data_IF_910541717222
#
_entry.id   IF_910541717222
#
_cell.length_a   1.000
_cell.length_b   1.000
_cell.length_c   1.000
_cell.angle_alpha   90.00
_cell.angle_beta   90.00
_cell.angle_gamma   90.00
#
_symmetry.space_group_name_H-M   'P 1'
#
loop_
_entity.id
_entity.type
_entity.pdbx_description
1 polymer ?
2 non-polymer ?
3 non-polymer ?
4 water ?
#
# COMPACT_ATOMS: atom_id res chain seq x y z
N UNK A 3 -6.89 29.30 -11.12
CA UNK A 3 -7.61 28.49 -12.16
C UNK A 3 -6.81 27.22 -12.49
N UNK A 4 -7.48 26.23 -13.07
CA UNK A 4 -6.79 25.05 -13.61
C UNK A 4 -5.93 25.45 -14.81
N UNK A 5 -4.80 24.76 -15.02
CA UNK A 5 -3.97 25.14 -16.15
C UNK A 5 -4.66 24.79 -17.47
N UNK A 6 -4.34 25.55 -18.50
CA UNK A 6 -4.98 25.43 -19.81
C UNK A 6 -4.81 24.04 -20.44
N UNK A 7 -3.60 23.48 -20.33
CA UNK A 7 -3.33 22.13 -20.89
C UNK A 7 -4.18 21.04 -20.24
N UNK A 8 -4.52 21.20 -18.97
CA UNK A 8 -5.41 20.27 -18.30
C UNK A 8 -6.87 20.47 -18.76
N UNK A 9 -7.31 21.72 -18.69
CA UNK A 9 -8.64 22.11 -19.16
C UNK A 9 -8.86 21.66 -20.60
N UNK A 10 -7.80 21.66 -21.40
CA UNK A 10 -7.87 21.20 -22.78
C UNK A 10 -8.38 19.78 -22.92
N UNK A 11 -8.01 18.91 -21.98
CA UNK A 11 -8.29 17.49 -22.12
C UNK A 11 -9.38 16.98 -21.21
N UNK A 12 -9.65 17.73 -20.15
CA UNK A 12 -10.51 17.30 -19.08
C UNK A 12 -11.46 18.42 -18.67
N UNK A 13 -12.68 18.03 -18.31
CA UNK A 13 -13.63 18.91 -17.63
C UNK A 13 -13.63 18.57 -16.16
N UNK A 14 -13.36 19.56 -15.32
CA UNK A 14 -13.19 19.32 -13.89
C UNK A 14 -14.53 19.38 -13.13
N UNK A 15 -14.61 18.62 -12.05
CA UNK A 15 -15.86 18.43 -11.31
C UNK A 15 -15.61 18.46 -9.79
N UNK A 16 -16.40 17.69 -9.04
CA UNK A 16 -16.46 17.79 -7.58
C UNK A 16 -15.31 17.10 -6.85
N UNK A 17 -15.07 17.54 -5.61
CA UNK A 17 -14.04 16.97 -4.74
C UNK A 17 -14.48 15.58 -4.26
N UNK A 18 -13.56 14.63 -4.32
CA UNK A 18 -13.82 13.27 -3.84
C UNK A 18 -13.19 13.06 -2.46
N UNK A 19 -12.03 13.69 -2.22
CA UNK A 19 -11.38 13.67 -0.92
C UNK A 19 -10.26 14.68 -0.75
N UNK A 20 -9.47 14.52 0.31
CA UNK A 20 -8.28 15.34 0.57
C UNK A 20 -7.27 14.59 1.45
N UNK A 24 -2.52 18.40 -0.64
CA UNK A 24 -3.22 17.30 -1.31
C UNK A 24 -4.73 17.49 -1.45
N UNK A 25 -5.28 17.01 -2.56
CA UNK A 25 -6.72 17.03 -2.82
C UNK A 25 -7.05 16.18 -4.05
N UNK A 26 -8.16 15.44 -4.03
CA UNK A 26 -8.56 14.61 -5.17
C UNK A 26 -9.91 15.04 -5.74
N UNK A 27 -9.94 15.30 -7.05
CA UNK A 27 -11.13 15.80 -7.73
C UNK A 27 -11.62 14.80 -8.76
N UNK A 28 -12.93 14.81 -9.01
CA UNK A 28 -13.51 14.08 -10.12
C UNK A 28 -13.33 14.93 -11.38
N UNK A 29 -13.05 14.27 -12.51
CA UNK A 29 -13.01 14.95 -13.81
C UNK A 29 -13.50 13.99 -14.91
N UNK A 30 -13.78 14.54 -16.07
CA UNK A 30 -14.14 13.74 -17.22
C UNK A 30 -13.13 13.97 -18.32
N UNK A 31 -12.66 12.89 -18.90
CA UNK A 31 -11.76 13.00 -20.02
C UNK A 31 -12.62 13.35 -21.23
N UNK A 32 -12.28 14.42 -21.93
CA UNK A 32 -13.13 14.90 -23.03
C UNK A 32 -13.21 13.88 -24.16
N UNK A 33 -12.07 13.34 -24.54
CA UNK A 33 -11.98 12.35 -25.60
C UNK A 33 -12.92 11.14 -25.46
N UNK A 34 -13.02 10.61 -24.24
CA UNK A 34 -13.76 9.38 -24.00
C UNK A 34 -15.08 9.55 -23.22
N UNK A 35 -15.28 10.74 -22.65
CA UNK A 35 -16.42 11.00 -21.74
C UNK A 35 -16.49 10.06 -20.54
N UNK A 36 -15.34 9.64 -20.05
CA UNK A 36 -15.26 8.73 -18.94
C UNK A 36 -14.59 9.43 -17.75
N UNK A 37 -14.97 9.00 -16.55
CA UNK A 37 -14.53 9.60 -15.32
C UNK A 37 -13.10 9.26 -15.02
N UNK A 38 -12.37 10.25 -14.50
CA UNK A 38 -11.04 10.07 -13.99
C UNK A 38 -10.95 10.77 -12.63
N UNK A 39 -9.85 10.57 -11.93
CA UNK A 39 -9.60 11.26 -10.69
C UNK A 39 -8.38 12.08 -10.93
N UNK A 40 -8.34 13.28 -10.36
CA UNK A 40 -7.21 14.15 -10.54
C UNK A 40 -6.67 14.56 -9.18
N UNK A 41 -5.49 14.06 -8.84
CA UNK A 41 -4.83 14.39 -7.59
C UNK A 41 -4.08 15.69 -7.79
N UNK A 42 -4.38 16.65 -6.93
CA UNK A 42 -3.71 17.93 -6.95
C UNK A 42 -2.72 17.94 -5.78
N UNK A 43 -1.44 18.07 -6.09
CA UNK A 43 -0.39 18.16 -5.09
C UNK A 43 0.18 19.58 -5.14
N UNK A 44 -0.08 20.36 -4.10
CA UNK A 44 0.36 21.77 -4.07
C UNK A 44 1.88 21.82 -3.98
N UNK A 45 2.47 22.82 -4.62
CA UNK A 45 3.89 22.82 -4.93
C UNK A 45 4.74 23.33 -3.76
N UNK A 61 10.64 15.28 -6.18
CA UNK A 61 10.15 14.01 -5.67
C UNK A 61 8.79 13.58 -6.26
N UNK A 62 8.09 14.51 -6.91
CA UNK A 62 6.85 14.15 -7.61
C UNK A 62 7.25 13.56 -8.97
N UNK A 63 8.32 14.14 -9.54
CA UNK A 63 8.91 13.69 -10.80
C UNK A 63 9.32 12.23 -10.72
N UNK A 64 9.89 11.87 -9.57
CA UNK A 64 10.28 10.50 -9.25
C UNK A 64 9.08 9.59 -9.04
N UNK A 65 8.10 10.07 -8.29
CA UNK A 65 6.88 9.29 -8.09
C UNK A 65 6.25 8.97 -9.46
N UNK A 66 6.18 9.97 -10.33
CA UNK A 66 5.63 9.77 -11.67
C UNK A 66 6.41 8.70 -12.43
N UNK A 67 7.74 8.85 -12.39
CA UNK A 67 8.65 7.92 -13.09
C UNK A 67 8.50 6.51 -12.54
N UNK A 68 8.38 6.37 -11.22
CA UNK A 68 8.12 5.05 -10.63
C UNK A 68 6.77 4.53 -11.12
N UNK A 69 5.73 5.33 -11.01
CA UNK A 69 4.41 4.81 -11.34
C UNK A 69 4.26 4.45 -12.83
N UNK A 70 4.90 5.22 -13.71
CA UNK A 70 4.90 4.88 -15.14
C UNK A 70 5.52 3.51 -15.46
N UNK A 71 6.52 3.08 -14.71
CA UNK A 71 7.18 1.78 -15.00
C UNK A 71 6.43 0.58 -14.43
N UNK A 72 5.53 0.78 -13.48
CA UNK A 72 4.91 -0.35 -12.79
C UNK A 72 3.63 -0.79 -13.51
N UNK A 73 3.45 -2.11 -13.62
CA UNK A 73 2.28 -2.68 -14.28
C UNK A 73 1.72 -3.83 -13.47
N UNK A 74 0.79 -3.51 -12.57
CA UNK A 74 0.16 -4.51 -11.73
C UNK A 74 -1.29 -4.10 -11.45
N UNK A 75 -2.21 -5.08 -11.45
CA UNK A 75 -3.64 -4.74 -11.28
C UNK A 75 -3.98 -4.14 -9.91
N UNK A 76 -3.14 -4.37 -8.91
CA UNK A 76 -3.37 -3.82 -7.58
C UNK A 76 -2.48 -2.61 -7.27
N UNK A 77 -1.93 -2.00 -8.31
CA UNK A 77 -1.21 -0.73 -8.16
C UNK A 77 -1.78 0.30 -9.11
N UNK A 78 -2.06 1.48 -8.58
CA UNK A 78 -2.74 2.55 -9.34
C UNK A 78 -1.88 2.99 -10.54
N UNK A 79 -2.50 3.23 -11.68
CA UNK A 79 -1.81 3.69 -12.90
C UNK A 79 -1.98 5.18 -13.14
N UNK A 80 -0.93 5.84 -13.63
CA UNK A 80 -1.01 7.24 -14.02
C UNK A 80 -1.53 7.32 -15.46
N UNK A 81 -2.50 8.19 -15.69
CA UNK A 81 -3.03 8.42 -17.04
C UNK A 81 -2.41 9.67 -17.64
N UNK A 82 -2.07 10.64 -16.80
CA UNK A 82 -1.58 11.91 -17.28
C UNK A 82 -0.98 12.72 -16.15
N UNK A 83 -0.18 13.71 -16.51
CA UNK A 83 0.53 14.52 -15.54
C UNK A 83 0.71 15.94 -16.06
N UNK A 84 0.45 16.91 -15.21
CA UNK A 84 0.62 18.31 -15.56
C UNK A 84 1.40 18.99 -14.45
N UNK A 85 2.54 19.55 -14.85
CA UNK A 85 3.47 20.25 -13.99
C UNK A 85 3.26 21.74 -14.21
N UNK A 86 2.34 22.32 -13.46
CA UNK A 86 1.93 23.71 -13.64
C UNK A 86 2.28 24.49 -12.37
N UNK A 87 1.39 25.33 -11.85
CA UNK A 87 1.67 26.03 -10.58
C UNK A 87 1.59 25.05 -9.40
N UNK A 88 0.64 24.13 -9.46
CA UNK A 88 0.65 22.95 -8.64
C UNK A 88 0.90 21.75 -9.57
N UNK A 89 1.06 20.56 -9.00
CA UNK A 89 1.14 19.34 -9.80
C UNK A 89 -0.22 18.74 -9.89
N UNK A 90 -0.55 18.24 -11.09
CA UNK A 90 -1.81 17.53 -11.33
C UNK A 90 -1.50 16.13 -11.86
N UNK A 91 -1.98 15.10 -11.15
CA UNK A 91 -1.79 13.71 -11.58
C UNK A 91 -3.12 13.12 -11.88
N UNK A 92 -3.34 12.71 -13.12
CA UNK A 92 -4.58 12.08 -13.49
C UNK A 92 -4.46 10.56 -13.35
N UNK A 93 -5.45 9.95 -12.71
CA UNK A 93 -5.43 8.52 -12.39
C UNK A 93 -6.79 7.91 -12.66
N UNK A 94 -6.84 6.58 -12.68
CA UNK A 94 -8.13 5.91 -12.82
C UNK A 94 -8.98 6.22 -11.59
N UNK A 95 -10.28 6.37 -11.78
CA UNK A 95 -11.17 6.67 -10.68
C UNK A 95 -11.46 5.37 -9.93
N UNK A 96 -11.28 5.38 -8.62
CA UNK A 96 -11.57 4.22 -7.80
C UNK A 96 -12.85 4.53 -7.04
N UNK A 97 -13.96 3.97 -7.50
CA UNK A 97 -15.28 4.39 -7.03
C UNK A 97 -15.56 4.02 -5.59
N UNK A 98 -14.85 3.04 -5.03
CA UNK A 98 -15.07 2.63 -3.64
C UNK A 98 -14.44 3.54 -2.60
N UNK A 99 -13.59 4.45 -3.04
CA UNK A 99 -12.89 5.35 -2.11
C UNK A 99 -11.77 4.66 -1.36
N UNK A 100 -11.43 5.22 -0.20
CA UNK A 100 -10.31 4.77 0.63
C UNK A 100 -10.74 3.65 1.58
N UNK A 101 -9.83 2.71 1.84
CA UNK A 101 -10.07 1.67 2.83
C UNK A 101 -10.26 2.28 4.22
N UNK A 102 -9.58 3.41 4.46
CA UNK A 102 -9.74 4.14 5.71
C UNK A 102 -11.22 4.31 6.11
N UNK A 103 -12.06 4.68 5.15
CA UNK A 103 -13.46 4.93 5.46
C UNK A 103 -14.22 3.68 5.88
N UNK A 104 -13.68 2.51 5.55
CA UNK A 104 -14.29 1.24 5.95
C UNK A 104 -13.90 0.79 7.36
N UNK A 105 -12.84 1.38 7.91
CA UNK A 105 -12.32 0.95 9.22
C UNK A 105 -12.40 2.01 10.32
N UNK A 106 -12.77 3.25 9.98
CA UNK A 106 -12.98 4.28 11.01
C UNK A 106 -14.22 3.98 11.86
N UNK A 107 -14.27 4.63 13.03
CA UNK A 107 -15.38 4.47 13.98
C UNK A 107 -15.49 3.06 14.55
N UNK A 108 -14.35 2.38 14.70
CA UNK A 108 -14.31 0.98 15.11
C UNK A 108 -15.16 0.05 14.25
N UNK A 109 -15.42 0.46 13.01
CA UNK A 109 -16.09 -0.41 12.06
C UNK A 109 -15.08 -1.46 11.69
N UNK A 110 -15.55 -2.68 11.48
CA UNK A 110 -14.66 -3.68 10.96
C UNK A 110 -15.29 -4.57 9.91
N UNK A 111 -14.40 -5.06 9.06
CA UNK A 111 -14.75 -5.85 7.92
C UNK A 111 -14.94 -7.29 8.38
N UNK A 112 -15.74 -8.03 7.62
CA UNK A 112 -15.85 -9.47 7.78
C UNK A 112 -14.46 -10.05 7.55
N UNK A 113 -14.09 -11.07 8.31
CA UNK A 113 -12.77 -11.67 8.12
C UNK A 113 -12.51 -12.07 6.66
N UNK A 114 -13.51 -12.64 6.00
CA UNK A 114 -13.43 -13.02 4.59
C UNK A 114 -13.04 -11.83 3.68
N UNK A 115 -13.59 -10.66 3.98
CA UNK A 115 -13.30 -9.45 3.23
C UNK A 115 -11.91 -8.94 3.55
N UNK A 116 -11.52 -8.96 4.82
CA UNK A 116 -10.12 -8.66 5.18
C UNK A 116 -9.16 -9.47 4.37
N UNK A 117 -9.47 -10.76 4.20
CA UNK A 117 -8.55 -11.65 3.51
C UNK A 117 -8.43 -11.29 2.05
N UNK A 118 -9.56 -11.05 1.39
CA UNK A 118 -9.54 -10.69 -0.02
C UNK A 118 -8.69 -9.44 -0.22
N UNK A 119 -8.93 -8.44 0.61
CA UNK A 119 -8.22 -7.18 0.47
C UNK A 119 -6.74 -7.38 0.80
N UNK A 120 -6.44 -8.11 1.87
CA UNK A 120 -5.06 -8.24 2.29
C UNK A 120 -4.25 -9.04 1.29
N UNK A 121 -4.85 -10.11 0.75
CA UNK A 121 -4.22 -10.86 -0.33
C UNK A 121 -3.76 -9.94 -1.45
N UNK A 122 -4.61 -9.02 -1.87
CA UNK A 122 -4.26 -8.10 -2.95
C UNK A 122 -3.16 -7.11 -2.57
N UNK A 123 -3.22 -6.63 -1.33
CA UNK A 123 -2.16 -5.76 -0.81
C UNK A 123 -0.81 -6.50 -0.84
N UNK A 124 -0.81 -7.76 -0.40
CA UNK A 124 0.39 -8.58 -0.42
C UNK A 124 0.92 -8.73 -1.85
N UNK A 125 0.03 -9.00 -2.81
CA UNK A 125 0.48 -9.19 -4.18
C UNK A 125 1.13 -7.92 -4.71
N UNK A 126 0.52 -6.79 -4.35
CA UNK A 126 0.98 -5.46 -4.75
C UNK A 126 2.34 -5.18 -4.17
N UNK A 127 2.49 -5.37 -2.86
CA UNK A 127 3.74 -5.07 -2.22
C UNK A 127 4.81 -6.09 -2.67
N UNK A 128 4.45 -7.35 -2.82
CA UNK A 128 5.40 -8.31 -3.39
C UNK A 128 5.95 -7.84 -4.75
N UNK A 129 5.05 -7.37 -5.61
CA UNK A 129 5.43 -6.86 -6.93
C UNK A 129 6.37 -5.64 -6.82
N UNK A 130 6.07 -4.73 -5.90
CA UNK A 130 6.96 -3.61 -5.66
C UNK A 130 8.34 -4.10 -5.25
N UNK A 131 8.41 -4.97 -4.26
CA UNK A 131 9.72 -5.41 -3.77
C UNK A 131 10.54 -6.20 -4.81
N UNK A 132 9.89 -7.05 -5.61
CA UNK A 132 10.57 -7.72 -6.73
C UNK A 132 11.17 -6.74 -7.72
N UNK A 133 10.52 -5.60 -7.91
CA UNK A 133 10.99 -4.55 -8.80
C UNK A 133 11.80 -3.46 -8.11
N UNK A 134 12.31 -3.73 -6.90
CA UNK A 134 13.22 -2.79 -6.23
C UNK A 134 12.57 -1.49 -5.73
N UNK A 135 11.29 -1.52 -5.41
CA UNK A 135 10.60 -0.34 -4.90
C UNK A 135 10.09 -0.64 -3.50
N UNK A 136 10.31 0.30 -2.59
CA UNK A 136 9.68 0.25 -1.27
C UNK A 136 8.68 1.41 -1.19
N UNK A 137 7.49 1.15 -0.69
CA UNK A 137 6.45 2.17 -0.68
C UNK A 137 6.69 3.16 0.46
N UNK A 138 6.78 2.62 1.66
CA UNK A 138 7.12 3.38 2.88
C UNK A 138 6.02 4.23 3.52
N UNK A 139 4.83 4.24 2.93
CA UNK A 139 3.70 4.95 3.52
C UNK A 139 2.42 4.12 3.38
N UNK A 140 2.50 2.80 3.58
CA UNK A 140 1.31 1.98 3.49
C UNK A 140 0.42 2.29 4.70
N UNK A 141 -0.83 2.61 4.38
CA UNK A 141 -1.83 3.04 5.38
C UNK A 141 -3.20 2.89 4.72
N UNK A 142 -4.27 2.73 5.56
CA UNK A 142 -5.61 2.56 4.97
C UNK A 142 -6.02 3.66 3.99
N UNK A 143 -5.50 4.87 4.19
CA UNK A 143 -5.75 6.00 3.31
C UNK A 143 -5.20 5.77 1.91
N UNK A 144 -4.17 4.95 1.79
CA UNK A 144 -3.53 4.71 0.52
C UNK A 144 -3.89 3.39 -0.11
N UNK A 145 -4.97 2.78 0.38
CA UNK A 145 -5.52 1.60 -0.25
C UNK A 145 -6.91 2.03 -0.79
N UNK A 146 -7.09 1.94 -2.11
CA UNK A 146 -8.28 2.46 -2.74
C UNK A 146 -9.08 1.28 -3.19
N UNK A 147 -10.41 1.36 -3.05
CA UNK A 147 -11.31 0.31 -3.48
C UNK A 147 -11.95 0.64 -4.83
N UNK A 148 -12.04 -0.35 -5.71
CA UNK A 148 -12.50 -0.16 -7.08
C UNK A 148 -14.02 0.00 -7.21
N UNK A 149 -14.77 -0.35 -6.17
CA UNK A 149 -16.22 -0.22 -6.21
C UNK A 149 -16.81 -0.18 -4.80
N UNK A 150 -18.10 0.13 -4.72
CA UNK A 150 -18.78 0.15 -3.43
C UNK A 150 -19.23 -1.23 -2.96
N UNK A 151 -19.07 -2.25 -3.80
CA UNK A 151 -19.32 -3.64 -3.41
C UNK A 151 -18.22 -4.09 -2.45
N UNK A 152 -18.59 -4.95 -1.50
CA UNK A 152 -17.64 -5.38 -0.48
C UNK A 152 -16.54 -6.22 -1.12
N UNK A 153 -16.92 -7.13 -2.01
CA UNK A 153 -15.96 -7.86 -2.83
C UNK A 153 -15.56 -6.97 -4.00
N UNK A 154 -14.33 -6.45 -3.95
CA UNK A 154 -13.83 -5.62 -5.04
C UNK A 154 -12.29 -5.66 -5.16
N UNK A 155 -11.76 -5.04 -6.20
CA UNK A 155 -10.33 -4.94 -6.38
C UNK A 155 -9.85 -3.77 -5.56
N UNK A 156 -8.64 -3.89 -5.03
CA UNK A 156 -8.00 -2.75 -4.39
C UNK A 156 -6.74 -2.35 -5.15
N UNK A 157 -6.41 -1.06 -5.04
CA UNK A 157 -5.18 -0.55 -5.62
C UNK A 157 -4.46 0.31 -4.59
N UNK A 158 -3.15 0.09 -4.51
CA UNK A 158 -2.31 0.86 -3.66
C UNK A 158 -1.91 2.12 -4.40
N UNK A 159 -1.91 3.23 -3.68
CA UNK A 159 -1.61 4.52 -4.22
C UNK A 159 -0.62 5.30 -3.34
N UNK A 160 -0.29 6.49 -3.80
CA UNK A 160 0.56 7.46 -3.09
C UNK A 160 2.00 6.99 -2.88
N UNK A 161 2.80 7.19 -3.91
CA UNK A 161 4.17 6.78 -3.91
C UNK A 161 5.12 7.93 -3.61
N UNK A 162 4.63 8.95 -2.90
CA UNK A 162 5.41 10.15 -2.60
C UNK A 162 6.57 9.96 -1.63
N UNK A 163 6.54 8.88 -0.84
CA UNK A 163 7.64 8.57 0.12
C UNK A 163 8.43 7.37 -0.34
N UNK A 164 8.11 6.83 -1.51
CA UNK A 164 8.68 5.57 -1.93
C UNK A 164 10.15 5.75 -2.28
N UNK A 165 10.90 4.65 -2.25
CA UNK A 165 12.33 4.65 -2.53
C UNK A 165 12.70 3.50 -3.46
N UNK A 166 13.68 3.75 -4.33
CA UNK A 166 14.17 2.77 -5.28
C UNK A 166 15.41 2.10 -4.70
N UNK A 167 15.34 0.79 -4.49
CA UNK A 167 16.50 0.00 -4.10
C UNK A 167 17.43 -0.09 -5.30
N UNK A 168 18.69 0.23 -5.10
CA UNK A 168 19.71 0.04 -6.14
C UNK A 168 21.05 -0.27 -5.51
N UNK A 169 22.10 -0.21 -6.33
CA UNK A 169 23.48 -0.37 -5.85
C UNK A 169 23.77 0.67 -4.77
N UNK A 170 24.20 0.19 -3.61
CA UNK A 170 24.37 1.06 -2.47
C UNK A 170 25.82 1.56 -2.38
N UNK A 171 26.00 2.61 -1.58
CA UNK A 171 27.33 3.11 -1.28
C UNK A 171 28.06 2.11 -0.36
N UNK A 172 27.29 1.34 0.41
CA UNK A 172 27.85 0.28 1.23
C UNK A 172 28.58 -0.78 0.39
N UNK A 173 27.92 -1.28 -0.65
CA UNK A 173 28.52 -2.27 -1.54
C UNK A 173 29.84 -1.73 -2.11
N UNK A 174 29.81 -0.50 -2.60
CA UNK A 174 31.01 0.15 -3.13
C UNK A 174 32.10 0.27 -2.05
N UNK A 175 31.71 0.68 -0.85
CA UNK A 175 32.67 0.80 0.26
C UNK A 175 33.31 -0.54 0.58
N UNK A 176 32.53 -1.62 0.61
CA UNK A 176 33.06 -2.94 0.96
C UNK A 176 33.93 -3.58 -0.14
N UNK A 177 34.05 -2.96 -1.31
CA UNK A 177 34.93 -3.54 -2.35
C UNK A 177 36.42 -3.29 -2.12
N UNK A 178 36.75 -2.28 -1.33
CA UNK A 178 38.14 -2.02 -0.92
C UNK A 178 38.48 -2.61 0.45
N UNK A 179 39.75 -2.56 0.80
CA UNK A 179 40.23 -2.94 2.12
C UNK A 179 39.84 -1.83 3.11
N UNK A 180 39.24 -2.22 4.27
CA UNK A 180 38.70 -1.24 5.18
C UNK A 180 39.72 -0.66 6.18
N UNK A 181 40.98 -0.55 5.77
CA UNK A 181 42.04 0.04 6.60
C UNK A 181 41.59 1.33 7.32
N UNK A 182 40.89 2.20 6.58
CA UNK A 182 40.47 3.53 7.04
C UNK A 182 38.97 3.61 7.34
N UNK A 183 38.30 2.48 7.23
CA UNK A 183 36.86 2.42 7.36
C UNK A 183 36.38 2.30 8.82
N UNK A 184 35.35 3.08 9.14
CA UNK A 184 34.81 3.23 10.50
C UNK A 184 34.02 1.98 10.96
N UNK A 185 34.10 1.65 12.25
CA UNK A 185 33.44 0.45 12.74
C UNK A 185 31.94 0.41 12.50
N UNK A 186 31.26 1.54 12.61
CA UNK A 186 29.81 1.54 12.47
C UNK A 186 29.36 1.16 11.05
N UNK A 187 30.22 1.38 10.05
CA UNK A 187 29.91 0.98 8.69
C UNK A 187 29.92 -0.55 8.59
N UNK A 188 30.94 -1.16 9.20
CA UNK A 188 31.08 -2.59 9.22
C UNK A 188 29.97 -3.24 10.02
N UNK A 189 29.57 -2.63 11.13
CA UNK A 189 28.42 -3.11 11.92
C UNK A 189 27.13 -3.03 11.11
N UNK A 190 26.90 -1.96 10.34
CA UNK A 190 25.67 -1.85 9.54
C UNK A 190 25.51 -2.92 8.45
N UNK A 191 26.59 -3.65 8.11
CA UNK A 191 26.49 -4.71 7.11
C UNK A 191 25.54 -5.81 7.62
N UNK A 192 25.48 -6.00 8.93
CA UNK A 192 24.64 -7.04 9.51
C UNK A 192 23.18 -6.90 9.12
N UNK A 193 22.71 -5.66 9.01
CA UNK A 193 21.28 -5.36 8.87
C UNK A 193 20.90 -4.69 7.56
N UNK A 194 21.87 -4.42 6.68
CA UNK A 194 21.60 -3.78 5.41
C UNK A 194 20.78 -4.65 4.44
N UNK A 195 19.97 -3.99 3.63
CA UNK A 195 19.20 -4.68 2.61
C UNK A 195 17.87 -5.22 3.11
N UNK A 196 17.42 -4.73 4.27
CA UNK A 196 16.14 -5.13 4.87
C UNK A 196 15.19 -3.94 5.00
N UNK A 197 15.48 -2.89 4.25
CA UNK A 197 14.64 -1.68 4.27
C UNK A 197 13.22 -2.00 3.83
N UNK A 198 13.07 -3.00 2.98
CA UNK A 198 11.77 -3.37 2.47
C UNK A 198 10.85 -3.89 3.57
N UNK A 199 11.44 -4.35 4.67
CA UNK A 199 10.67 -4.89 5.78
C UNK A 199 9.77 -3.87 6.46
N UNK A 200 10.03 -2.57 6.31
CA UNK A 200 9.12 -1.57 6.88
C UNK A 200 7.73 -1.67 6.24
N UNK A 201 7.65 -2.07 4.96
CA UNK A 201 6.36 -2.26 4.30
C UNK A 201 5.57 -3.42 4.90
N UNK A 202 6.27 -4.48 5.31
CA UNK A 202 5.61 -5.63 5.89
C UNK A 202 5.09 -5.34 7.28
N UNK A 203 5.79 -4.48 8.02
CA UNK A 203 5.30 -4.05 9.32
C UNK A 203 4.01 -3.26 9.12
N UNK A 204 4.00 -2.28 8.21
CA UNK A 204 2.78 -1.51 7.91
C UNK A 204 1.58 -2.38 7.52
N UNK A 205 1.86 -3.38 6.67
CA UNK A 205 0.83 -4.34 6.26
C UNK A 205 0.27 -5.02 7.49
N UNK A 206 1.15 -5.39 8.39
CA UNK A 206 0.76 -5.98 9.67
C UNK A 206 -0.17 -5.13 10.49
N UNK A 207 0.15 -3.83 10.57
CA UNK A 207 -0.67 -2.87 11.29
C UNK A 207 -2.00 -2.73 10.54
N UNK A 208 -1.96 -2.63 9.22
CA UNK A 208 -3.20 -2.53 8.44
C UNK A 208 -4.12 -3.74 8.69
N UNK A 209 -3.55 -4.94 8.61
CA UNK A 209 -4.31 -6.17 8.79
C UNK A 209 -4.94 -6.22 10.20
N UNK A 210 -4.16 -5.83 11.20
CA UNK A 210 -4.63 -5.74 12.57
C UNK A 210 -5.88 -4.85 12.69
N UNK A 211 -5.79 -3.67 12.11
CA UNK A 211 -6.88 -2.72 12.08
C UNK A 211 -8.10 -3.27 11.36
N UNK A 212 -7.88 -3.89 10.20
CA UNK A 212 -8.99 -4.40 9.40
C UNK A 212 -9.74 -5.51 10.16
N UNK A 213 -8.99 -6.40 10.82
CA UNK A 213 -9.56 -7.57 11.51
C UNK A 213 -10.28 -7.22 12.81
N UNK A 214 -9.80 -6.19 13.48
CA UNK A 214 -10.23 -5.85 14.84
C UNK A 214 -11.02 -4.54 14.94
N UNK A 215 -10.87 -3.64 13.98
CA UNK A 215 -11.50 -2.32 14.04
C UNK A 215 -10.82 -1.32 14.99
N UNK A 216 -9.65 -1.68 15.51
CA UNK A 216 -8.87 -0.73 16.29
C UNK A 216 -7.36 -0.90 16.03
N UNK A 217 -6.57 0.16 16.29
CA UNK A 217 -5.12 0.15 16.04
C UNK A 217 -4.35 -0.55 17.15
N UNK A 218 -3.27 -1.28 16.80
CA UNK A 218 -2.48 -2.03 17.76
C UNK A 218 -1.63 -1.18 18.67
N UNK A 219 -1.21 -0.03 18.17
CA UNK A 219 -0.39 0.88 18.92
C UNK A 219 -1.07 2.24 18.89
N UNK A 220 -1.29 2.83 20.05
CA UNK A 220 -2.11 4.03 20.15
C UNK A 220 -1.97 4.61 21.55
N UNK A 221 -2.22 5.90 21.67
CA UNK A 221 -2.16 6.56 22.97
C UNK A 221 -3.50 6.56 23.71
N UNK A 222 -4.46 5.74 23.24
CA UNK A 222 -5.77 5.65 23.89
C UNK A 222 -5.79 4.72 25.10
N UNK A 223 -6.27 5.24 26.23
CA UNK A 223 -6.37 4.47 27.46
C UNK A 223 -5.13 3.60 27.73
N UNK A 224 -3.96 4.26 27.78
CA UNK A 224 -2.72 3.62 28.22
C UNK A 224 -1.69 4.66 28.68
N UNK A 225 -0.72 4.21 29.47
CA UNK A 225 0.35 5.08 29.96
C UNK A 225 1.67 4.86 29.20
N UNK A 226 1.81 3.72 28.51
CA UNK A 226 3.00 3.46 27.71
C UNK A 226 3.01 4.40 26.49
N UNK A 227 4.15 5.00 26.23
CA UNK A 227 4.27 5.87 25.09
C UNK A 227 4.09 5.07 23.78
N UNK A 228 3.63 5.75 22.74
CA UNK A 228 3.48 5.15 21.42
C UNK A 228 4.81 4.54 20.98
N UNK A 229 5.86 5.33 21.08
CA UNK A 229 7.18 4.85 20.72
C UNK A 229 7.54 3.54 21.44
N UNK A 230 7.35 3.51 22.76
CA UNK A 230 7.74 2.35 23.57
C UNK A 230 6.87 1.14 23.24
N UNK A 231 5.58 1.37 22.95
CA UNK A 231 4.71 0.30 22.47
C UNK A 231 5.30 -0.32 21.20
N UNK A 232 5.72 0.53 20.28
CA UNK A 232 6.16 0.04 18.97
C UNK A 232 7.51 -0.67 19.06
N UNK A 233 8.51 -0.07 19.69
CA UNK A 233 9.84 -0.73 19.75
C UNK A 233 9.87 -2.01 20.60
N UNK A 234 8.94 -2.16 21.52
CA UNK A 234 8.84 -3.41 22.28
C UNK A 234 8.00 -4.43 21.51
N UNK A 235 7.21 -3.97 20.54
CA UNK A 235 6.29 -4.85 19.82
C UNK A 235 5.06 -5.25 20.61
N UNK A 236 4.76 -4.56 21.71
CA UNK A 236 3.64 -4.93 22.57
C UNK A 236 2.36 -4.27 22.07
N UNK A 237 1.67 -4.92 21.15
CA UNK A 237 0.39 -4.43 20.66
C UNK A 237 -0.67 -4.55 21.76
N UNK A 238 -1.65 -3.66 21.69
CA UNK A 238 -2.81 -3.69 22.57
C UNK A 238 -3.77 -4.80 22.13
N UNK A 239 -3.78 -5.90 22.88
CA UNK A 239 -4.65 -7.02 22.59
C UNK A 239 -5.90 -7.05 23.50
N UNK A 240 -7.07 -6.87 22.91
CA UNK A 240 -8.34 -6.90 23.64
C UNK A 240 -9.07 -8.20 23.29
N UNK A 241 -8.97 -9.22 24.18
CA UNK A 241 -9.44 -10.56 23.82
C UNK A 241 -10.84 -10.71 23.21
N UNK A 242 -11.80 -9.86 23.59
CA UNK A 242 -13.19 -10.06 23.15
C UNK A 242 -13.49 -9.44 21.79
N UNK A 243 -12.77 -8.39 21.42
CA UNK A 243 -12.83 -7.95 20.03
C UNK A 243 -12.31 -9.10 19.14
N UNK A 244 -11.26 -9.80 19.59
CA UNK A 244 -10.58 -10.82 18.79
C UNK A 244 -11.22 -12.23 18.82
N UNK A 245 -12.04 -12.52 19.85
CA UNK A 245 -12.67 -13.85 20.00
C UNK A 245 -13.34 -14.32 18.70
N UNK A 246 -13.98 -13.41 17.98
CA UNK A 246 -14.65 -13.73 16.72
C UNK A 246 -13.70 -13.99 15.53
N UNK A 247 -12.46 -13.51 15.65
CA UNK A 247 -11.47 -13.66 14.59
C UNK A 247 -10.72 -14.99 14.69
N UNK A 248 -10.47 -15.62 13.55
CA UNK A 248 -9.75 -16.89 13.53
C UNK A 248 -8.31 -16.76 14.08
N UNK A 249 -7.83 -17.88 14.61
CA UNK A 249 -6.49 -18.03 15.15
C UNK A 249 -5.40 -17.90 14.06
N UNK A 250 -5.71 -18.34 12.84
CA UNK A 250 -4.80 -18.24 11.71
C UNK A 250 -4.57 -16.79 11.26
N UNK A 251 -5.64 -16.00 11.24
CA UNK A 251 -5.57 -14.57 10.93
C UNK A 251 -4.65 -13.87 11.91
N UNK A 252 -4.91 -14.08 13.20
CA UNK A 252 -4.09 -13.49 14.25
C UNK A 252 -2.64 -14.01 14.20
N UNK A 253 -2.45 -15.27 13.83
CA UNK A 253 -1.10 -15.80 13.72
C UNK A 253 -0.28 -15.02 12.70
N UNK A 254 -0.88 -14.71 11.55
CA UNK A 254 -0.21 -13.96 10.50
C UNK A 254 0.13 -12.55 10.99
N UNK A 255 -0.83 -11.90 11.65
CA UNK A 255 -0.59 -10.59 12.25
C UNK A 255 0.66 -10.62 13.12
N UNK A 256 0.75 -11.65 13.95
CA UNK A 256 1.89 -11.80 14.87
C UNK A 256 3.25 -11.94 14.16
N UNK A 257 3.26 -12.59 12.99
CA UNK A 257 4.50 -12.80 12.25
C UNK A 257 4.91 -11.54 11.44
N UNK A 258 3.99 -10.60 11.28
CA UNK A 258 4.27 -9.35 10.56
C UNK A 258 4.67 -8.27 11.54
N UNK A 259 4.14 -8.34 12.74
CA UNK A 259 4.46 -7.37 13.79
C UNK A 259 5.61 -7.88 14.62
N UNK A 260 6.67 -8.34 13.96
CA UNK A 260 7.87 -8.80 14.64
C UNK A 260 8.83 -7.63 14.58
N UNK A 261 9.45 -7.31 15.73
CA UNK A 261 10.25 -6.13 15.86
C UNK A 261 11.60 -6.25 15.13
N UNK A 262 12.19 -7.43 15.15
CA UNK A 262 13.43 -7.69 14.38
C UNK A 262 13.12 -7.76 12.87
N UNK A 263 13.59 -6.76 12.09
CA UNK A 263 13.26 -6.72 10.66
C UNK A 263 13.76 -7.92 9.87
N UNK A 264 14.83 -8.58 10.33
CA UNK A 264 15.34 -9.79 9.68
C UNK A 264 14.50 -11.04 9.97
N UNK A 265 13.79 -11.08 11.09
CA UNK A 265 12.90 -12.22 11.41
C UNK A 265 11.46 -11.99 10.91
N UNK A 266 11.08 -10.74 10.69
CA UNK A 266 9.76 -10.37 10.15
C UNK A 266 9.45 -11.14 8.87
N UNK A 267 8.19 -11.55 8.75
CA UNK A 267 7.69 -12.16 7.55
C UNK A 267 7.83 -11.22 6.35
N UNK A 268 8.30 -11.77 5.24
CA UNK A 268 8.31 -11.10 3.97
C UNK A 268 6.95 -11.29 3.32
N UNK A 269 6.72 -10.60 2.20
CA UNK A 269 5.46 -10.76 1.48
C UNK A 269 5.31 -12.21 0.98
N UNK A 270 6.41 -12.85 0.57
CA UNK A 270 6.38 -14.23 0.10
C UNK A 270 5.94 -15.19 1.22
N UNK A 271 6.50 -14.98 2.41
CA UNK A 271 6.16 -15.80 3.55
C UNK A 271 4.69 -15.62 3.96
N UNK A 272 4.21 -14.38 3.89
CA UNK A 272 2.81 -14.06 4.20
C UNK A 272 1.87 -14.76 3.20
N UNK A 273 2.26 -14.76 1.93
CA UNK A 273 1.44 -15.34 0.88
C UNK A 273 1.40 -16.88 1.01
N UNK A 274 2.40 -17.47 1.68
CA UNK A 274 2.42 -18.93 1.94
C UNK A 274 1.77 -19.29 3.26
N UNK A 275 1.34 -18.30 4.04
CA UNK A 275 0.73 -18.58 5.34
C UNK A 275 -0.62 -19.31 5.21
N UNK A 276 -0.91 -20.24 6.12
CA UNK A 276 -2.20 -20.96 6.09
C UNK A 276 -3.44 -20.08 5.86
N UNK A 277 -3.48 -18.87 6.43
CA UNK A 277 -4.64 -17.99 6.30
C UNK A 277 -4.95 -17.61 4.86
N UNK A 278 -3.92 -17.56 4.01
CA UNK A 278 -4.12 -17.20 2.60
C UNK A 278 -4.22 -18.40 1.64
N UNK A 279 -4.20 -19.62 2.17
CA UNK A 279 -4.48 -20.83 1.37
C UNK A 279 -5.99 -21.04 1.39
N UNK A 280 -6.70 -20.19 0.66
CA UNK A 280 -8.16 -20.11 0.66
C UNK A 280 -8.56 -19.99 -0.81
N UNK A 281 -8.94 -21.12 -1.40
CA UNK A 281 -9.21 -21.16 -2.85
C UNK A 281 -10.46 -20.39 -3.25
N UNK A 282 -11.41 -20.27 -2.33
CA UNK A 282 -12.60 -19.46 -2.59
C UNK A 282 -12.21 -18.01 -2.75
N UNK A 283 -11.42 -17.51 -1.79
CA UNK A 283 -10.92 -16.13 -1.86
C UNK A 283 -10.16 -15.92 -3.17
N UNK A 284 -9.27 -16.85 -3.51
CA UNK A 284 -8.45 -16.67 -4.72
C UNK A 284 -9.26 -16.69 -6.00
N UNK A 285 -10.26 -17.57 -6.06
CA UNK A 285 -11.18 -17.60 -7.18
C UNK A 285 -11.92 -16.26 -7.32
N UNK A 286 -12.45 -15.74 -6.23
CA UNK A 286 -13.12 -14.43 -6.25
C UNK A 286 -12.22 -13.30 -6.77
N UNK A 287 -10.93 -13.33 -6.43
CA UNK A 287 -9.99 -12.32 -6.90
C UNK A 287 -9.84 -12.45 -8.41
N UNK A 288 -9.57 -13.67 -8.90
CA UNK A 288 -9.46 -13.91 -10.36
C UNK A 288 -10.76 -13.49 -11.09
N UNK A 289 -11.90 -13.77 -10.48
CA UNK A 289 -13.19 -13.38 -11.07
C UNK A 289 -13.29 -11.87 -11.22
N UNK A 290 -12.90 -11.14 -10.17
CA UNK A 290 -12.93 -9.68 -10.22
C UNK A 290 -11.94 -9.09 -11.24
N UNK A 291 -10.79 -9.75 -11.41
CA UNK A 291 -9.82 -9.35 -12.41
C UNK A 291 -10.42 -9.44 -13.83
N UNK A 292 -10.99 -10.59 -14.17
CA UNK A 292 -11.61 -10.80 -15.49
C UNK A 292 -12.68 -9.76 -15.81
N UNK A 293 -13.59 -9.52 -14.87
CA UNK A 293 -14.59 -8.45 -15.00
C UNK A 293 -13.98 -7.10 -15.35
N UNK A 294 -12.88 -6.72 -14.69
CA UNK A 294 -12.22 -5.42 -14.92
C UNK A 294 -11.70 -5.29 -16.36
N UNK A 295 -11.17 -6.37 -16.91
CA UNK A 295 -10.36 -6.32 -18.13
C UNK A 295 -11.16 -6.36 -19.46
N UNK A 296 -10.83 -5.44 -20.38
CA UNK A 296 -11.45 -5.32 -21.74
C UNK A 296 -10.53 -4.59 -22.77
N UNK A 297 -9.77 -5.25 -23.66
CA UNK A 297 -9.51 -6.71 -23.72
C UNK A 297 -8.68 -7.12 -24.99
N UNK A 298 -9.35 -7.29 -26.14
CA UNK A 298 -8.71 -7.63 -27.46
C UNK A 298 -8.79 -9.13 -27.82
N UNK A 299 -9.17 -9.43 -29.06
CA UNK A 299 -9.23 -10.82 -29.53
C UNK A 299 -7.83 -11.47 -29.54
N UNK A 300 -7.79 -12.80 -29.40
CA UNK A 300 -6.52 -13.55 -29.35
C UNK A 300 -6.47 -14.66 -30.40
N UNK A 301 -5.26 -15.04 -30.87
CA UNK A 301 -5.16 -16.21 -31.75
C UNK A 301 -5.36 -17.53 -31.00
N UNK A 302 -6.02 -18.47 -31.66
CA UNK A 302 -6.37 -19.80 -31.11
C UNK A 302 -7.22 -19.64 -29.85
X LIG B 1 -7.89 8.15 -5.43
X LIG B 1 -7.86 8.93 -4.49
X LIG B 1 -8.91 9.30 -3.77
X LIG B 1 -10.22 8.95 -3.84
X LIG B 1 -10.74 8.05 -4.77
X LIG B 1 -12.10 7.77 -4.73
X LIG B 1 -11.06 9.56 -2.90
X LIG B 1 -12.41 9.27 -2.88
X LIG B 1 -12.94 8.37 -3.80
X LIG B 1 -14.41 8.07 -3.79
X LIG B 1 -15.02 7.10 -4.75
X LIG B 1 -15.17 8.66 -2.86
X LIG B 1 -16.48 8.54 -2.74
X LIG B 1 -17.22 9.53 -1.95
X LIG B 1 -16.48 10.79 -1.76
X LIG B 1 -17.14 11.80 -2.13
X LIG B 1 -18.49 11.45 -2.71
X LIG B 1 -18.42 10.00 -2.62
X LIG B 1 -6.76 9.53 -4.06
X LIG B 1 -5.47 9.48 -4.48
X LIG B 1 -4.96 8.72 -5.53
X LIG B 1 -3.61 8.79 -5.83
X LIG B 1 -2.74 9.60 -5.10
X LIG B 1 -3.26 10.35 -4.05
X LIG B 1 -4.61 10.31 -3.76
X LIG B 1 -1.26 9.73 -5.36
X LIG B 1 -0.51 8.99 -6.43
X LIG B 1 -0.59 10.56 -4.56
X LIG B 1 0.62 10.78 -4.58
X LIG B 1 1.12 11.84 -3.70
X LIG B 1 2.53 12.03 -3.43
X LIG B 1 2.65 13.06 -2.41
X LIG B 1 1.28 12.91 -1.76
X LIG B 1 0.48 12.18 -2.42
X LIG C 1 16.16 -3.64 0.95
X LIG C 1 16.68 -4.04 -0.28
X LIG C 1 15.01 -4.27 1.45
X LIG C 1 16.81 -2.65 1.68
#
# INVERSE_FOLDING_TARGET
MSVYPKALRDEYIMSKTLGSGACGEVKLAFERKTCKKVAIKIISKRKFAIGSAREADPALNVETEIEILKKLNHPCIIKIKNFFDAEDYYIVLELMEGGELFDKVVGNKRLKEATCKLYFYQMLLAVQYLHENGIIHRDLKPENVLLSSQEEDCLIKITDFGHSKILGETSLMRTLCGTPTYLAPEVLVSVGTAGYNRAVDCWSLGVILFICLSGYPPFSEHRTQVSLKDQITSGKYNFIPEVWAEVSEKALDLVKKLLVVDPKARFTTEEALRHPWLQDEDMKRKFQDLLSEENESTAKPQVLAQPSTSRKRPREGEAEGAE
HCW OBH CAV NAF CAW CBB CBA CAX CAY CAZ CBC CBD NAG NAH CBE NAI CBF CBG NAJ NAE CAS CAR CAQ CAP CAU CAT CAN CAO NAD NAC CAM NAB CAL CAK NAA
NO3 N O1 O2 O3
#
